data_IF_771944556602
#
_entry.id   IF_771944556602
#
_cell.length_a   1.000
_cell.length_b   1.000
_cell.length_c   1.000
_cell.angle_alpha   90.00
_cell.angle_beta   90.00
_cell.angle_gamma   90.00
#
_symmetry.space_group_name_H-M   'P 1'
#
loop_
_entity.id
_entity.type
_entity.pdbx_description
1 polymer ?
#
# COMPACT_ATOMS: atom_id res chain seq x y z
N UNK A 1 -10.65 2.70 26.37
CA UNK A 1 -10.17 3.25 25.45
C UNK A 1 -11.45 4.47 25.12
N UNK A 2 -12.98 3.48 25.33
CA UNK A 2 -14.50 4.42 25.10
C UNK A 2 -14.65 5.46 25.77
N UNK A 3 -13.85 6.22 26.25
CA UNK A 3 -13.66 7.74 27.38
C UNK A 3 -13.14 8.19 27.24
N UNK A 4 -12.08 8.44 26.20
CA UNK A 4 -11.01 9.70 25.95
C UNK A 4 -11.47 9.95 24.61
N UNK A 5 -11.20 11.09 24.37
CA UNK A 5 -11.17 12.14 22.95
C UNK A 5 -10.89 11.23 21.57
N UNK A 6 -9.35 10.93 21.68
CA UNK A 6 -8.88 9.95 20.60
C UNK A 6 -9.81 8.90 20.43
N UNK A 7 -10.05 7.96 21.38
CA UNK A 7 -10.81 6.87 21.11
C UNK A 7 -12.34 6.93 20.21
N UNK A 8 -12.70 8.49 20.25
CA UNK A 8 -13.49 8.78 19.08
C UNK A 8 -13.14 9.17 17.89
N UNK A 9 -11.88 9.42 18.01
CA UNK A 9 -11.58 10.08 16.75
C UNK A 9 -11.40 8.06 15.89
N UNK A 10 -10.25 7.33 16.39
CA UNK A 10 -10.55 6.16 15.89
C UNK A 10 -11.51 5.30 15.53
N UNK A 11 -12.90 5.59 16.47
CA UNK A 11 -13.95 5.07 16.31
C UNK A 11 -14.78 5.56 15.05
N UNK A 12 -14.55 6.35 14.78
CA UNK A 12 -15.11 7.20 13.21
C UNK A 12 -14.12 6.94 12.11
N UNK A 13 -12.92 7.05 12.25
CA UNK A 13 -11.91 7.36 10.91
C UNK A 13 -11.58 5.53 10.70
N UNK A 14 -11.80 4.25 11.68
CA UNK A 14 -11.89 3.28 10.81
C UNK A 14 -12.69 2.82 10.22
N UNK A 15 -14.11 2.84 10.55
CA UNK A 15 -15.40 2.54 9.85
C UNK A 15 -15.52 3.45 8.72
N UNK A 16 -15.44 4.90 8.30
CA UNK A 16 -15.20 5.43 7.17
C UNK A 16 -14.16 4.83 6.33
N UNK A 17 -12.59 4.54 6.62
CA UNK A 17 -11.82 4.31 5.78
C UNK A 17 -11.97 2.99 5.25
N UNK A 18 -13.14 1.65 6.15
CA UNK A 18 -13.20 0.90 5.34
C UNK A 18 -14.80 1.06 4.74
N UNK A 19 -15.68 1.48 4.60
CA UNK A 19 -16.69 2.28 4.26
C UNK A 19 -16.09 2.72 2.83
N UNK A 20 -15.19 3.39 3.00
CA UNK A 20 -14.32 3.98 1.34
C UNK A 20 -13.93 3.44 0.50
N UNK A 21 -12.38 2.54 1.19
CA UNK A 21 -11.85 1.86 1.05
C UNK A 21 -12.09 0.41 0.18
N UNK A 22 -12.82 -0.68 0.73
CA UNK A 22 -12.90 -1.67 -0.04
C UNK A 22 -13.70 -1.81 -1.05
N UNK A 23 -15.23 -0.56 -0.75
CA UNK A 23 -15.61 -0.35 -2.48
C UNK A 23 -14.81 -0.11 -3.54
N UNK A 24 -14.08 1.14 -3.02
CA UNK A 24 -12.93 1.41 -4.01
C UNK A 24 -11.86 0.81 -4.83
N UNK A 25 -11.46 -0.10 -3.51
CA UNK A 25 -10.52 -1.21 -4.40
C UNK A 25 -11.31 -2.59 -5.10
N UNK A 26 -12.04 -2.60 -4.79
CA UNK A 26 -13.22 -3.98 -5.74
C UNK A 26 -13.47 -3.13 -7.05
N UNK A 27 -13.49 -1.81 -7.35
CA UNK A 27 -14.10 -1.16 -8.09
C UNK A 27 -12.88 -1.18 -9.16
N UNK A 28 -11.24 -0.93 -8.88
CA UNK A 28 -10.14 -1.15 -9.40
C UNK A 28 -10.29 -2.49 -10.06
N UNK A 29 -10.11 -3.53 -8.88
CA UNK A 29 -10.01 -4.80 -9.29
C UNK A 29 -10.98 -5.22 -10.48
N UNK A 30 -12.13 -4.97 -10.31
CA UNK A 30 -13.48 -5.32 -11.80
C UNK A 30 -13.09 -4.63 -12.83
N UNK A 31 -12.47 -2.80 -12.84
CA UNK A 31 -12.24 -2.24 -13.78
C UNK A 31 -10.94 -2.40 -14.88
N UNK A 32 -9.65 -2.84 -14.44
CA UNK A 32 -9.01 -3.02 -14.67
C UNK A 32 -8.61 -4.32 -15.15
N UNK A 33 -9.37 -5.55 -14.83
CA UNK A 33 -9.37 -6.63 -14.92
C UNK A 33 -9.35 -7.18 -16.30
N UNK A 34 -10.43 -6.08 -16.31
CA UNK A 34 -11.34 -5.86 -18.21
C UNK A 34 -10.45 -5.64 -19.01
N UNK A 35 -8.90 -5.17 -18.86
CA UNK A 35 -8.17 -5.10 -19.95
C UNK A 35 -9.00 -4.12 -20.82
N UNK A 36 -9.50 -2.34 -20.12
CA UNK A 36 -10.35 -1.80 -21.40
C UNK A 36 -9.87 -0.51 -20.80
N UNK A 37 -9.30 -0.17 -20.25
CA UNK A 37 -8.18 1.21 -19.71
C UNK A 37 -7.30 1.33 -20.76
N UNK A 38 -6.75 0.45 -21.48
CA UNK A 38 -5.65 1.16 -22.51
C UNK A 38 -4.47 1.25 -21.96
N UNK A 39 -4.08 0.14 -20.56
CA UNK A 39 -3.09 0.54 -20.09
C UNK A 39 -2.28 -0.77 -20.72
N UNK A 40 -0.98 -1.13 -20.64
CA UNK A 40 -0.35 -2.25 -20.92
C UNK A 40 -0.57 -3.64 -20.07
N UNK A 41 -0.60 -3.97 -20.27
CA UNK A 41 -1.07 -5.72 -19.44
C UNK A 41 0.18 -5.76 -17.93
N UNK A 42 1.64 -5.27 -18.46
CA UNK A 42 2.16 -5.29 -17.52
C UNK A 42 1.87 -4.10 -15.98
N UNK A 43 1.44 -3.15 -16.44
CA UNK A 43 0.93 -2.48 -15.53
C UNK A 43 -0.39 -2.52 -15.09
N UNK A 44 -1.38 -3.21 -15.63
CA UNK A 44 -2.53 -3.74 -15.21
C UNK A 44 -2.49 -4.89 -13.97
N UNK A 45 -1.60 -5.68 -14.40
CA UNK A 45 -1.10 -6.65 -13.32
C UNK A 45 -0.53 -6.22 -12.01
N UNK A 46 0.78 -5.34 -12.27
CA UNK A 46 0.79 -4.35 -10.77
C UNK A 46 -0.13 -3.78 -9.90
N UNK A 47 -1.43 -2.99 -11.13
CA UNK A 47 -2.70 -2.23 -10.48
C UNK A 47 -3.29 -3.00 -9.61
N UNK A 48 -3.69 -3.99 -10.51
CA UNK A 48 -4.41 -5.27 -9.76
C UNK A 48 -4.12 -5.90 -8.32
N UNK A 49 -3.02 -6.32 -8.61
CA UNK A 49 -2.04 -6.60 -7.26
C UNK A 49 -2.26 -5.99 -6.28
N UNK A 50 -1.69 -4.56 -6.56
CA UNK A 50 -1.50 -3.27 -5.34
C UNK A 50 -3.02 -3.18 -4.86
N UNK A 51 -4.29 -3.14 -5.81
CA UNK A 51 -5.28 -3.21 -5.28
C UNK A 51 -5.87 -4.73 -4.41
N UNK A 52 -5.56 -5.84 -4.93
CA UNK A 52 -5.83 -6.97 -4.31
C UNK A 52 -5.12 -6.91 -2.61
N UNK A 53 -4.23 -6.64 -2.55
CA UNK A 53 -3.23 -6.42 -1.13
C UNK A 53 -4.07 -5.48 -0.29
N UNK A 54 -4.28 -4.02 -1.19
CA UNK A 54 -4.77 -2.85 -0.05
C UNK A 54 -6.44 -3.28 0.49
N UNK A 55 -7.21 -4.60 -0.53
CA UNK A 55 -8.26 -4.53 -0.22
C UNK A 55 -8.52 -5.71 0.92
N UNK A 56 -7.25 -6.63 0.90
CA UNK A 56 -7.27 -7.67 2.07
C UNK A 56 -6.21 -6.64 3.27
N UNK A 57 -5.41 -6.14 2.80
CA UNK A 57 -4.67 -5.27 4.11
C UNK A 57 -6.33 -4.53 5.00
N UNK A 58 -7.09 -3.79 3.90
CA UNK A 58 -7.95 -3.09 5.14
C UNK A 58 -9.35 -4.21 5.58
N UNK A 59 -9.33 -5.46 4.84
CA UNK A 59 -10.11 -6.62 5.56
C UNK A 59 -9.55 -6.74 7.09
N UNK A 60 -7.99 -6.82 6.76
CA UNK A 60 -7.73 -7.76 7.91
C UNK A 60 -7.17 -6.06 9.08
N UNK A 61 -6.69 -5.34 8.41
CA UNK A 61 -6.15 -4.29 9.51
C UNK A 61 -7.60 -3.35 10.04
N UNK A 62 -8.04 -3.20 9.17
CA UNK A 62 -8.91 -1.49 9.44
C UNK A 62 -10.08 -2.95 10.22
N UNK A 63 -10.92 -3.86 9.44
CA UNK A 63 -12.13 -4.46 10.08
C UNK A 63 -11.73 -5.18 11.08
N UNK A 64 -11.07 -6.50 11.18
CA UNK A 64 -10.69 -7.54 11.81
C UNK A 64 -9.90 -7.39 13.19
N UNK A 65 -8.64 -5.72 12.83
CA UNK A 65 -8.43 -5.59 13.74
C UNK A 65 -8.76 -4.27 14.27
N UNK A 66 -8.65 -3.46 14.12
CA UNK A 66 -9.39 -1.88 14.26
C UNK A 66 -10.69 -1.88 14.76
N UNK A 67 -11.57 -1.92 14.07
CA UNK A 67 -12.96 -2.13 14.04
C UNK A 67 -13.78 -3.09 15.18
N UNK A 68 -13.34 -4.30 14.63
CA UNK A 68 -13.55 -5.46 15.87
C UNK A 68 -12.74 -5.52 17.05
N UNK A 69 -11.52 -4.48 17.15
CA UNK A 69 -11.34 -4.60 18.86
C UNK A 69 -11.74 -3.00 19.28
N UNK A 70 -12.43 -2.42 18.69
CA UNK A 70 -13.17 -1.18 19.06
C UNK A 70 -14.27 -2.27 19.77
N UNK A 71 -15.16 -2.23 18.57
CA UNK A 71 -16.87 -2.47 19.05
C UNK A 71 -16.82 -4.13 19.45
N UNK A 72 -15.87 -5.06 19.19
CA UNK A 72 -16.07 -6.54 19.82
C UNK A 72 -15.05 -7.13 20.76
N UNK A 73 -14.58 -6.46 21.46
CA UNK A 73 -13.26 -6.64 22.32
C UNK A 73 -12.90 -8.25 22.55
N UNK A 74 -14.05 -8.83 23.17
CA UNK A 74 -14.61 -10.00 23.60
C UNK A 74 -14.55 -11.39 22.59
N UNK A 75 -14.10 -11.02 21.27
CA UNK A 75 -14.64 -11.69 20.08
C UNK A 75 -13.56 -12.68 19.85
N UNK A 76 -13.35 -14.14 19.07
CA UNK A 76 -12.63 -14.83 19.00
C UNK A 76 -11.80 -14.43 18.27
N UNK A 77 -12.02 -13.51 17.47
CA UNK A 77 -10.18 -12.61 16.94
C UNK A 77 -9.03 -12.03 18.19
N UNK A 78 -9.64 -12.11 19.32
CA UNK A 78 -9.31 -11.73 20.36
C UNK A 78 -8.40 -12.38 21.02
N UNK A 79 -8.92 -13.78 21.06
CA UNK A 79 -7.85 -14.82 21.32
C UNK A 79 -6.62 -14.42 20.87
N UNK A 80 -5.47 -15.00 21.86
CA UNK A 80 -3.91 -14.81 21.55
C UNK A 80 -3.65 -15.51 19.92
N UNK A 81 -3.91 -16.76 19.78
CA UNK A 81 -3.15 -17.70 18.71
C UNK A 81 -4.23 -17.07 17.47
N UNK A 82 -5.26 -16.55 17.46
CA UNK A 82 -5.83 -15.96 16.26
C UNK A 82 -5.33 -14.31 16.10
N UNK A 83 -5.35 -13.42 17.61
CA UNK A 83 -4.63 -12.32 16.87
C UNK A 83 -3.03 -12.37 16.56
N UNK A 84 -2.44 -13.27 17.26
CA UNK A 84 -1.02 -13.28 16.59
C UNK A 84 -0.98 -13.36 14.94
N UNK A 85 -1.99 -14.66 14.61
CA UNK A 85 -1.73 -14.82 12.96
C UNK A 85 -2.70 -13.78 11.99
N UNK A 86 -3.26 -12.96 12.76
CA UNK A 86 -4.02 -11.76 12.19
C UNK A 86 -2.64 -10.76 12.20
N UNK A 87 -2.16 -10.69 13.37
CA UNK A 87 -0.54 -9.34 12.95
C UNK A 87 0.11 -9.82 12.18
N UNK A 88 0.49 -11.16 12.23
CA UNK A 88 1.36 -11.38 11.10
C UNK A 88 1.21 -11.33 9.54
N UNK A 89 -0.76 -11.36 9.45
CA UNK A 89 -0.80 -10.90 8.11
C UNK A 89 -1.36 -9.93 7.70
N UNK A 90 -0.99 -8.88 9.12
CA UNK A 90 -0.98 -7.52 8.83
C UNK A 90 0.53 -6.69 8.01
N UNK A 91 1.15 -7.38 8.61
CA UNK A 91 2.51 -6.69 8.59
C UNK A 91 3.40 -7.96 7.10
N UNK A 92 2.24 -8.93 6.71
CA UNK A 92 2.56 -9.41 5.70
C UNK A 92 1.74 -8.84 4.09
N UNK A 93 0.74 -7.42 4.45
CA UNK A 93 0.00 -7.32 4.01
C UNK A 93 0.42 -5.81 3.98
N UNK A 94 1.48 -5.05 4.22
CA UNK A 94 2.29 -4.10 4.61
C UNK A 94 3.48 -4.11 3.73
N UNK A 95 3.61 -5.29 3.96
CA UNK A 95 5.25 -5.77 2.79
C UNK A 95 5.25 -6.32 1.58
N UNK A 96 3.82 -6.66 1.40
CA UNK A 96 3.14 -6.71 -0.03
C UNK A 96 3.08 -5.49 -0.92
N UNK A 97 2.40 -4.92 -0.23
CA UNK A 97 1.59 -3.55 -0.68
C UNK A 97 3.46 -2.23 -0.79
N UNK A 98 4.12 -2.48 -0.01
CA UNK A 98 5.38 -1.82 -0.52
C UNK A 98 6.10 -2.80 -0.97
N UNK A 99 6.84 -3.16 -1.40
CA UNK A 99 7.30 -4.41 -2.40
C UNK A 99 6.97 -4.44 -3.82
N UNK A 100 5.58 -4.16 -3.57
CA UNK A 100 4.90 -4.26 -5.09
C UNK A 100 4.92 -2.83 -5.66
N UNK A 101 4.70 -1.82 -4.45
CA UNK A 101 5.41 -0.35 -5.24
C UNK A 101 6.39 -0.26 -5.41
N UNK A 102 7.43 -0.73 -5.02
CA UNK A 102 8.78 -1.03 -5.13
C UNK A 102 9.05 -1.24 -6.89
N UNK A 103 8.11 -2.78 -7.31
CA UNK A 103 8.34 -3.32 -8.25
C UNK A 103 7.72 -2.22 -9.35
N UNK A 104 6.77 -1.97 -9.47
CA UNK A 104 5.75 -1.17 -9.93
C UNK A 104 6.75 0.33 -10.78
N UNK A 105 7.76 0.87 -9.28
CA UNK A 105 8.42 1.74 -9.63
C UNK A 105 9.33 1.71 -10.41
N UNK A 106 10.23 0.46 -10.47
CA UNK A 106 11.50 -0.16 -10.85
C UNK A 106 10.80 -0.52 -12.65
N UNK A 107 9.58 -0.91 -12.61
CA UNK A 107 9.17 -1.44 -14.02
C UNK A 107 8.61 -0.20 -14.59
N UNK A 108 8.51 0.99 -14.11
CA UNK A 108 8.41 2.20 -14.67
C UNK A 108 9.74 2.61 -15.62
N UNK A 109 10.79 2.64 -14.43
CA UNK A 109 11.98 3.98 -14.74
C UNK A 109 12.39 2.19 -15.54
N UNK A 110 12.52 0.83 -15.83
CA UNK A 110 13.33 0.64 -16.84
C UNK A 110 12.24 0.33 -18.07
N UNK A 111 10.99 0.74 -18.25
CA UNK A 111 9.62 1.36 -19.27
C UNK A 111 10.40 2.39 -20.30
N UNK A 112 10.73 3.23 -19.15
CA UNK A 112 10.78 5.08 -19.63
C UNK A 112 12.23 4.95 -19.88
N UNK A 113 13.14 4.52 -18.98
CA UNK A 113 14.86 4.74 -19.46
C UNK A 113 15.12 3.57 -19.70
N UNK A 114 14.90 2.22 -20.10
CA UNK A 114 15.83 1.41 -20.69
C UNK A 114 15.19 0.66 -21.63
N UNK A 115 14.30 1.38 -22.35
CA UNK A 115 14.49 0.81 -24.28
C UNK A 115 14.65 -0.94 -24.19
N UNK A 116 15.96 -0.93 -24.51
CA UNK A 116 16.78 -2.31 -24.39
C UNK A 116 16.43 -3.73 -23.23
N UNK A 117 16.13 -3.00 -21.92
CA UNK A 117 15.99 -4.08 -20.84
C UNK A 117 14.26 -4.05 -21.10
N UNK A 118 13.53 -3.12 -21.16
CA UNK A 118 11.62 -3.05 -21.31
C UNK A 118 11.19 -4.45 -22.08
N UNK A 119 11.81 -4.50 -23.23
CA UNK A 119 11.30 -5.92 -24.36
C UNK A 119 11.61 -6.92 -23.80
N UNK A 120 12.69 -7.43 -22.69
CA UNK A 120 13.11 -8.22 -21.71
C UNK A 120 12.44 -8.17 -20.77
N UNK A 121 12.29 -7.11 -20.05
CA UNK A 121 11.87 -7.50 -19.05
C UNK A 121 10.18 -7.13 -18.56
N UNK A 122 10.09 -5.93 -18.57
CA UNK A 122 8.27 -5.98 -19.01
C UNK A 122 7.60 -6.65 -19.50
N UNK A 123 7.97 -8.18 -19.50
CA UNK A 123 7.01 -9.18 -19.78
C UNK A 123 5.50 -9.48 -18.91
N UNK A 124 4.59 -9.80 -19.04
CA UNK A 124 3.71 -10.64 -18.30
C UNK A 124 3.76 -11.85 -17.46
N UNK A 125 4.82 -12.74 -18.06
CA UNK A 125 5.52 -13.68 -17.24
C UNK A 125 6.63 -13.22 -16.52
N UNK A 126 6.92 -12.53 -16.70
CA UNK A 126 8.63 -11.68 -15.46
C UNK A 126 7.42 -10.97 -14.58
N UNK A 127 6.60 -10.09 -14.79
CA UNK A 127 5.87 -9.16 -14.43
C UNK A 127 5.03 -10.63 -13.21
N UNK A 128 4.17 -11.69 -13.19
CA UNK A 128 3.69 -12.52 -12.14
C UNK A 128 4.63 -12.94 -11.42
N UNK A 129 6.00 -13.46 -12.05
CA UNK A 129 7.28 -13.97 -11.19
C UNK A 129 7.17 -12.91 -10.44
N UNK A 130 7.55 -11.84 -10.86
CA UNK A 130 7.88 -10.89 -9.47
C UNK A 130 6.84 -10.58 -8.35
N UNK A 131 6.07 -10.51 -8.95
CA UNK A 131 4.44 -10.26 -7.77
C UNK A 131 4.50 -11.72 -6.84
N UNK A 132 4.91 -12.83 -7.69
CA UNK A 132 4.09 -14.33 -7.19
C UNK A 132 6.01 -14.10 -5.71
N UNK A 133 6.90 -14.10 -6.39
CA UNK A 133 8.34 -13.70 -5.47
C UNK A 133 7.89 -12.83 -4.38
N UNK A 134 8.16 -11.50 -4.48
CA UNK A 134 7.23 -10.81 -3.51
C UNK A 134 6.15 -11.16 -2.31
N UNK A 135 5.21 -11.51 -3.09
CA UNK A 135 4.58 -12.34 -1.53
C UNK A 135 5.03 -13.46 -0.95
N UNK A 136 5.54 -14.27 -1.64
CA UNK A 136 6.16 -15.48 -0.99
C UNK A 136 7.28 -15.15 -0.25
N UNK A 137 7.92 -14.23 -0.46
CA UNK A 137 9.16 -13.70 0.83
C UNK A 137 8.34 -12.49 1.82
N UNK A 138 7.41 -11.86 1.38
CA UNK A 138 6.76 -11.00 2.57
C UNK A 138 6.13 -12.23 3.33
N UNK A 139 5.66 -13.09 2.93
CA UNK A 139 4.73 -14.14 3.97
C UNK A 139 5.95 -15.22 4.67
N UNK A 140 7.08 -15.84 3.96
CA UNK A 140 8.07 -16.58 4.79
C UNK A 140 8.79 -15.38 5.58
N UNK A 141 8.83 -13.96 5.32
CA UNK A 141 9.74 -13.31 6.52
C UNK A 141 8.30 -12.79 8.08
N UNK A 142 7.41 -12.51 7.62
CA UNK A 142 6.78 -12.42 8.73
C UNK A 142 6.01 -13.95 9.14
N UNK A 143 6.00 -14.71 8.90
CA UNK A 143 6.01 -16.00 9.34
C UNK A 143 6.25 -15.55 11.08
N UNK A 144 7.28 -15.65 11.06
CA UNK A 144 8.06 -15.72 12.67
C UNK A 144 7.58 -14.68 13.84
N UNK A 145 6.71 -13.99 13.29
CA UNK A 145 6.20 -12.66 14.01
C UNK A 145 4.72 -13.37 14.72
N UNK A 146 4.48 -14.63 14.43
CA UNK A 146 3.56 -15.33 15.15
C UNK A 146 4.03 -15.57 16.10
N UNK A 147 4.85 -15.87 16.78
CA UNK A 147 5.61 -16.56 17.92
C UNK A 147 6.08 -15.55 18.75
N UNK A 148 6.34 -14.17 18.88
CA UNK A 148 6.78 -12.99 19.24
C UNK A 148 5.38 -13.01 20.48
N UNK A 149 4.41 -13.58 20.11
CA UNK A 149 3.07 -12.55 21.03
C UNK A 149 3.06 -14.01 22.24
N UNK A 150 2.32 -13.53 23.53
CA UNK A 150 1.92 -13.62 24.48
C UNK A 150 0.35 -13.44 25.19
N UNK A 151 -0.25 -14.32 25.49
CA UNK A 151 -1.47 -13.73 26.19
C UNK A 151 -1.32 -12.81 26.96
N UNK A 152 -2.23 -11.37 26.91
CA UNK A 152 -2.20 -10.56 28.17
C UNK A 152 -2.68 -11.00 29.15
N UNK A 153 -4.23 -11.61 29.44
CA UNK A 153 -4.72 -12.81 30.13
C UNK A 153 -5.06 -13.77 29.84
N UNK A 154 -4.88 -14.94 31.11
CA UNK A 154 -5.95 -16.07 31.19
C UNK A 154 -7.12 -16.09 31.70
N UNK A 155 -8.36 -16.53 31.02
CA UNK A 155 -9.63 -16.55 31.46
C UNK A 155 -10.17 -17.57 31.08
N UNK A 156 -10.70 -18.21 31.77
CA UNK A 156 -11.50 -20.24 32.33
C UNK A 156 -10.01 -21.04 31.35
N UNK A 157 -9.17 -21.00 31.51
CA UNK A 157 -8.34 -21.44 30.55
C UNK A 157 -7.67 -21.13 28.95
N UNK A 158 -8.59 -19.65 28.79
CA UNK A 158 -8.42 -19.04 27.00
C UNK A 158 -7.47 -18.48 27.24
N UNK A 159 -6.31 -18.42 26.27
CA UNK A 159 -5.99 -17.38 26.19
C UNK A 159 -6.18 -16.04 25.96
N UNK A 160 -6.52 -14.63 26.11
CA UNK A 160 -6.78 -13.64 25.21
C UNK A 160 -5.49 -12.51 25.28
N UNK A 161 -6.19 -11.28 24.39
CA UNK A 161 -5.39 -10.43 23.66
C UNK A 161 -4.00 -10.89 23.04
N UNK A 162 -3.42 -10.35 23.05
CA UNK A 162 -1.76 -10.22 22.27
C UNK A 162 -0.58 -9.16 22.85
N UNK A 163 -0.01 -9.63 24.03
CA UNK A 163 1.18 -8.90 23.94
C UNK A 163 2.16 -9.37 23.50
N UNK A 164 3.36 -8.48 23.14
CA UNK A 164 4.41 -8.52 22.86
C UNK A 164 5.35 -9.29 23.93
N UNK A 165 5.93 -10.49 23.73
CA UNK A 165 6.97 -11.30 24.49
C UNK A 165 8.40 -9.65 25.19
N UNK A 166 8.63 -9.64 26.08
CA UNK A 166 9.64 -9.35 26.48
C UNK A 166 10.95 -9.81 25.87
N UNK A 167 10.93 -10.90 25.73
CA UNK A 167 12.18 -11.78 25.26
C UNK A 167 12.77 -10.94 23.85
N UNK A 168 11.26 -10.49 23.23
CA UNK A 168 11.18 -9.62 21.70
C UNK A 168 12.70 -8.81 21.72
N UNK A 169 12.62 -7.77 22.63
CA UNK A 169 12.94 -6.77 23.07
C UNK A 169 15.01 -6.74 23.51
N UNK A 170 14.89 -7.73 24.02
CA UNK A 170 16.03 -8.71 25.45
C UNK A 170 16.65 -9.12 24.37
N UNK A 171 16.14 -10.53 23.76
CA UNK A 171 17.06 -11.18 23.52
C UNK A 171 17.61 -11.01 21.91
N UNK A 172 19.09 -11.29 21.82
CA UNK A 172 19.87 -10.86 20.85
C UNK A 172 18.97 -10.94 19.13
N UNK A 173 18.93 -12.77 18.90
CA UNK A 173 18.11 -13.04 18.28
C UNK A 173 16.81 -12.58 17.23
N UNK A 174 15.93 -11.95 18.24
CA UNK A 174 15.04 -11.10 18.23
C UNK A 174 15.36 -9.93 17.71
N UNK A 175 16.08 -9.12 18.57
CA UNK A 175 16.34 -7.61 18.33
C UNK A 175 17.47 -7.67 17.06
N UNK A 176 18.08 -8.36 16.44
CA UNK A 176 18.73 -8.69 14.99
C UNK A 176 17.74 -8.78 13.94
N UNK A 177 16.30 -9.59 14.07
CA UNK A 177 15.63 -9.71 13.46
C UNK A 177 15.00 -8.31 13.26
N UNK A 178 14.36 -8.54 14.69
CA UNK A 178 13.59 -6.83 14.22
C UNK A 178 14.21 -5.76 13.63
N UNK A 179 15.47 -5.70 13.78
CA UNK A 179 16.24 -4.70 12.55
C UNK A 179 16.38 -5.22 11.30
N UNK A 180 16.31 -6.46 11.12
CA UNK A 180 16.14 -6.13 9.73
C UNK A 180 14.80 -6.34 8.78
N UNK A 181 13.88 -6.67 10.17
CA UNK A 181 12.47 -5.92 9.27
C UNK A 181 12.02 -4.61 9.14
N UNK A 182 12.68 -3.42 9.90
CA UNK A 182 13.12 -2.20 9.79
C UNK A 182 13.82 -1.81 8.95
N UNK A 183 14.83 -2.55 8.16
CA UNK A 183 15.50 -2.17 7.05
C UNK A 183 15.10 -2.80 6.16
N UNK A 184 14.58 -3.71 5.72
CA UNK A 184 13.57 -4.72 4.96
C UNK A 184 12.52 -4.19 4.24
N UNK A 185 12.04 -3.81 4.88
CA UNK A 185 10.22 -3.19 5.02
C UNK A 185 10.31 -1.34 4.64
N UNK A 186 10.40 -0.92 5.84
CA UNK A 186 10.54 0.81 5.05
C UNK A 186 11.68 1.17 4.86
N UNK A 187 12.65 0.98 5.04
CA UNK A 187 14.18 1.88 4.77
C UNK A 187 14.32 1.69 3.08
N UNK A 188 14.58 0.29 3.27
CA UNK A 188 15.35 0.00 1.57
C UNK A 188 14.18 0.44 0.51
N UNK A 189 13.29 -0.29 0.80
CA UNK A 189 11.95 0.41 -0.27
C UNK A 189 11.74 1.43 -0.39
N UNK A 190 11.99 2.44 0.65
CA UNK A 190 11.93 3.84 0.26
C UNK A 190 12.91 4.53 -0.29
N UNK A 191 14.11 4.33 0.01
CA UNK A 191 15.31 4.34 -0.49
C UNK A 191 15.16 4.09 -2.14
N UNK A 192 15.02 2.62 -2.80
CA UNK A 192 14.76 2.26 -3.99
C UNK A 192 13.92 2.97 -4.45
N UNK A 193 13.00 3.68 -4.44
CA UNK A 193 11.18 4.18 -4.95
C UNK A 193 12.39 5.90 -4.92
N UNK A 194 12.99 6.07 -4.12
CA UNK A 194 13.44 7.98 -3.83
C UNK A 194 14.31 7.68 -5.16
N UNK A 195 15.66 6.32 -5.30
CA UNK A 195 16.38 6.21 -6.27
C UNK A 195 15.86 6.39 -7.69
N UNK A 196 15.14 5.49 -7.99
CA UNK A 196 14.46 5.25 -9.48
C UNK A 196 13.35 6.36 -9.74
N UNK A 197 12.70 7.16 -8.67
CA UNK A 197 12.05 8.05 -9.23
C UNK A 197 13.37 9.20 -9.57
N UNK A 198 14.65 9.04 -9.08
CA UNK A 198 15.34 10.44 -9.59
C UNK A 198 15.94 10.21 -10.31
N UNK A 199 16.56 8.90 -10.97
CA UNK A 199 17.41 8.62 -12.13
C UNK A 199 15.67 8.60 -13.78
N UNK A 200 14.74 8.85 -13.37
CA UNK A 200 13.51 8.54 -14.18
C UNK A 200 13.62 9.67 -14.69
N UNK A 201 13.14 10.89 -13.63
CA UNK A 201 13.59 12.63 -13.60
C UNK A 201 14.83 13.23 -14.40
N UNK A 202 15.87 13.03 -13.56
CA UNK A 202 17.36 12.69 -14.46
C UNK A 202 17.10 12.32 -15.67
N UNK A 203 16.47 11.38 -16.09
CA UNK A 203 16.31 10.91 -17.79
C UNK A 203 15.48 11.75 -18.64
N UNK A 204 14.46 12.45 -17.97
CA UNK A 204 13.77 12.80 -18.72
C UNK A 204 13.93 14.52 -19.24
N UNK A 205 14.97 15.10 -17.75
CA UNK A 205 15.41 16.36 -18.24
C UNK A 205 16.17 16.35 -19.29
N UNK A 206 17.28 15.25 -19.29
CA UNK A 206 18.59 14.82 -20.17
C UNK A 206 17.76 15.04 -22.00
N UNK A 207 16.20 13.98 -21.89
CA UNK A 207 16.25 13.94 -23.13
C UNK A 207 15.06 14.66 -23.28
N UNK A 208 14.39 15.70 -22.37
CA UNK A 208 13.78 17.31 -22.42
C UNK A 208 14.81 18.43 -23.37
N UNK A 209 16.15 18.46 -22.89
CA UNK A 209 17.29 19.59 -22.89
C UNK A 209 17.76 19.01 -24.45
N UNK A 210 17.48 17.82 -24.96
CA UNK A 210 17.98 17.63 -26.40
C UNK A 210 17.23 17.39 -27.11
N UNK A 211 15.92 17.30 -26.75
CA UNK A 211 14.79 17.81 -27.99
C UNK A 211 14.72 19.22 -28.05
N UNK A 212 14.73 20.02 -27.07
CA UNK A 212 15.14 21.49 -27.08
C UNK A 212 15.91 21.63 -28.04
N UNK A 213 17.42 21.68 -27.83
CA UNK A 213 18.29 21.86 -28.98
C UNK A 213 18.41 21.36 -30.34
N UNK A 214 17.12 20.26 -30.88
CA UNK A 214 17.08 20.14 -32.01
C UNK A 214 15.96 20.84 -32.65
N UNK A 215 15.33 21.25 -31.99
CA UNK A 215 14.30 22.19 -32.32
C UNK A 215 14.43 23.38 -32.23
N UNK A 216 15.44 24.07 -32.13
CA UNK A 216 16.31 25.36 -32.28
C UNK A 216 17.16 25.21 -33.55
N UNK A 217 17.20 24.02 -34.13
CA UNK A 217 17.73 23.71 -35.12
C UNK A 217 16.54 23.35 -36.45
N UNK A 218 15.01 23.21 -35.97
CA UNK A 218 14.23 22.51 -37.45
C UNK A 218 12.94 23.68 -37.10
N UNK A 219 12.39 24.46 -38.04
CA UNK A 219 10.98 24.97 -38.34
C UNK A 219 9.95 23.73 -38.21
N UNK A 220 9.93 22.41 -37.35
CA UNK A 220 9.08 22.17 -37.19
C UNK A 220 7.99 21.86 -36.68
N UNK A 221 6.73 21.93 -37.02
CA UNK A 221 5.01 22.38 -36.54
C UNK A 221 4.79 20.86 -35.75
N UNK A 222 3.87 21.96 -34.92
CA UNK A 222 3.97 21.30 -33.00
C UNK A 222 3.08 19.80 -33.66
N UNK A 223 3.17 19.01 -34.11
CA UNK A 223 2.34 17.41 -34.13
C UNK A 223 2.70 17.01 -32.83
N UNK A 224 1.89 16.75 -31.93
CA UNK A 224 1.51 16.88 -30.35
C UNK A 224 1.46 14.77 -30.74
N UNK A 225 2.84 14.09 -30.78
CA UNK A 225 2.89 12.70 -30.95
C UNK A 225 2.07 11.81 -29.67
N UNK A 226 1.05 10.83 -30.58
CA UNK A 226 0.10 10.10 -29.52
C UNK A 226 0.85 9.37 -28.34
N UNK A 227 2.56 8.49 -28.66
CA UNK A 227 3.43 8.30 -27.56
C UNK A 227 3.72 9.30 -26.90
N UNK A 228 4.12 10.44 -27.04
CA UNK A 228 4.11 11.64 -25.93
C UNK A 228 3.41 11.46 -25.04
N UNK A 229 1.92 11.92 -25.22
CA UNK A 229 0.32 11.52 -24.50
C UNK A 229 0.76 10.31 -23.83
N UNK A 230 0.85 9.06 -24.05
CA UNK A 230 0.80 7.90 -23.36
C UNK A 230 2.41 7.99 -22.00
N UNK A 231 3.05 8.02 -22.69
CA UNK A 231 4.79 8.72 -21.77
C UNK A 231 4.26 9.17 -20.77
N UNK A 232 3.42 10.33 -21.08
CA UNK A 232 3.37 11.74 -19.93
C UNK A 232 2.51 11.55 -18.80
N UNK A 233 1.09 10.30 -18.77
CA UNK A 233 0.34 9.59 -18.51
C UNK A 233 1.07 9.00 -17.34
N UNK A 234 2.11 8.29 -17.85
CA UNK A 234 2.89 6.75 -17.46
C UNK A 234 3.64 7.23 -16.08
N UNK A 235 4.13 8.33 -16.50
CA UNK A 235 4.91 9.27 -15.50
C UNK A 235 4.37 9.99 -14.62
N UNK A 236 3.29 10.67 -15.15
CA UNK A 236 2.34 11.16 -13.95
C UNK A 236 2.19 10.09 -13.23
N UNK A 237 1.57 9.00 -13.53
CA UNK A 237 0.85 8.05 -12.57
C UNK A 237 2.00 7.26 -11.72
N UNK A 238 3.01 7.01 -11.71
CA UNK A 238 4.35 6.69 -11.42
C UNK A 238 4.75 7.79 -10.33
N UNK A 239 4.66 8.89 -10.47
CA UNK A 239 4.76 10.06 -9.36
C UNK A 239 3.88 10.08 -8.71
N UNK A 240 2.58 10.14 -8.97
CA UNK A 240 1.29 10.10 -7.88
C UNK A 240 1.45 8.71 -6.84
N UNK A 241 1.56 7.74 -7.38
CA UNK A 241 1.55 6.26 -6.76
C UNK A 241 2.82 6.58 -5.83
N UNK A 242 4.15 6.81 -6.16
CA UNK A 242 5.45 7.09 -5.23
C UNK A 242 5.00 7.95 -4.75
N UNK A 243 4.85 9.11 -4.64
CA UNK A 243 4.71 10.07 -4.23
C UNK A 243 3.70 10.18 -2.80
N UNK A 244 2.39 9.78 -3.24
CA UNK A 244 1.57 9.76 -2.16
C UNK A 244 1.82 8.45 -1.01
N UNK A 245 2.80 7.18 -1.83
CA UNK A 245 3.48 6.59 -0.91
C UNK A 245 4.34 6.59 0.36
N UNK A 246 5.55 7.56 -0.40
CA UNK A 246 6.76 8.37 0.58
C UNK A 246 5.85 9.11 1.29
N UNK A 247 4.10 10.01 1.22
CA UNK A 247 4.39 11.07 2.20
C UNK A 247 3.52 10.27 3.37
N UNK A 248 2.09 9.05 2.76
CA UNK A 248 2.32 8.48 3.74
C UNK A 248 2.43 7.30 4.59
N UNK A 249 3.43 7.17 4.55
CA UNK A 249 3.99 6.04 4.66
C UNK A 249 5.67 6.65 6.06
N UNK A 250 6.16 8.30 5.86
CA UNK A 250 7.00 8.63 6.26
C UNK A 250 7.00 8.85 7.63
N UNK A 251 5.90 8.90 8.14
CA UNK A 251 5.79 8.94 9.51
C UNK A 251 5.58 7.85 10.17
N UNK A 252 4.69 6.79 9.88
CA UNK A 252 5.17 5.67 10.53
C UNK A 252 6.26 4.64 10.73
N UNK A 253 7.55 5.28 9.50
CA UNK A 253 8.86 5.00 9.49
C UNK A 253 9.77 5.24 10.28
N UNK A 254 9.72 6.77 10.23
CA UNK A 254 10.33 7.75 11.24
C UNK A 254 10.07 7.38 12.95
N UNK A 255 8.99 7.32 13.01
CA UNK A 255 8.50 6.63 14.86
C UNK A 255 8.83 5.33 15.02
N UNK A 256 8.69 4.22 13.99
CA UNK A 256 9.13 3.02 14.43
C UNK A 256 10.93 2.63 14.63
N UNK A 257 11.24 3.55 13.43
CA UNK A 257 12.74 3.65 13.64
C UNK A 257 13.33 4.72 15.01
N UNK A 258 12.29 5.52 15.34
CA UNK A 258 12.34 6.36 16.45
C UNK A 258 12.87 5.86 17.77
N UNK A 259 11.46 4.74 17.73
CA UNK A 259 11.53 3.71 18.92
C UNK A 259 12.00 2.81 19.37
N UNK A 260 12.80 2.25 17.85
CA UNK A 260 13.74 0.88 18.27
C UNK A 260 14.98 1.74 18.77
N UNK A 261 15.18 3.00 18.09
CA UNK A 261 16.73 3.95 18.38
C UNK A 261 16.83 3.85 20.18
N UNK A 262 15.74 4.33 20.71
CA UNK A 262 15.11 4.76 21.87
C UNK A 262 15.51 3.33 22.99
N UNK A 263 15.48 2.34 22.18
CA UNK A 263 15.14 0.63 23.26
C UNK A 263 13.82 1.21 23.61
N UNK A 264 12.81 1.88 22.69
CA UNK A 264 11.28 1.83 23.90
C UNK A 264 10.71 0.41 22.79
N UNK A 265 9.30 -0.12 23.66
CA UNK A 265 8.07 -0.82 23.31
C UNK A 265 7.50 -0.45 22.19
N UNK A 266 7.18 -1.08 20.82
CA UNK A 266 6.50 -0.41 20.03
C UNK A 266 4.55 -0.80 20.42
N UNK A 267 4.19 0.80 20.31
CA UNK A 267 2.74 1.02 20.91
C UNK A 267 2.11 0.46 22.35
N UNK A 268 3.54 1.22 23.24
CA UNK A 268 3.60 1.01 24.42
C UNK A 268 2.69 1.87 25.08
N UNK A 269 1.59 1.42 25.77
CA UNK A 269 1.19 2.14 26.63
C UNK A 269 0.01 2.38 25.93
N UNK A 270 -1.64 2.27 26.88
CA UNK A 270 -2.45 2.70 26.93
C UNK A 270 -3.25 4.22 27.10
N UNK A 271 -2.02 4.81 27.09
CA UNK A 271 -2.14 6.66 27.57
C UNK A 271 -1.64 7.09 26.79
N UNK A 272 -2.66 8.13 26.04
CA UNK A 272 -2.69 9.01 24.91
C UNK A 272 -2.12 9.92 25.71
N UNK A 273 -1.36 10.11 27.01
CA UNK A 273 -0.64 11.00 27.04
C UNK A 273 0.86 11.10 26.80
N UNK A 274 1.22 10.12 25.69
CA UNK A 274 2.46 9.81 25.95
C UNK A 274 2.53 10.47 24.28
N UNK A 275 3.56 11.37 23.72
CA UNK A 275 3.86 11.68 22.44
C UNK A 275 3.99 10.98 21.46
N UNK A 276 4.52 9.53 22.08
CA UNK A 276 5.21 8.61 20.78
C UNK A 276 4.07 7.62 20.34
N UNK A 277 3.21 7.45 21.61
CA UNK A 277 1.75 6.55 21.21
C UNK A 277 1.25 6.90 20.26
N UNK A 278 0.92 8.62 20.14
CA UNK A 278 -0.15 9.44 19.46
C UNK A 278 0.62 9.10 17.95
N UNK A 279 2.25 9.64 18.24
CA UNK A 279 2.59 9.36 16.70
C UNK A 279 2.80 8.47 16.12
N UNK A 280 2.92 7.12 16.53
CA UNK A 280 2.84 5.58 16.43
C UNK A 280 1.44 5.70 15.55
N UNK A 281 0.33 5.81 16.28
CA UNK A 281 -1.68 5.48 15.97
C UNK A 281 -1.43 6.61 15.10
N UNK A 282 -1.26 7.74 14.13
CA UNK A 282 -1.13 8.54 13.40
C UNK A 282 -0.40 8.72 12.13
N UNK A 283 0.69 7.92 12.37
CA UNK A 283 1.37 7.14 11.29
C UNK A 283 0.75 5.93 11.31
N UNK A 284 0.33 5.26 11.64
CA UNK A 284 -0.15 3.65 10.99
C UNK A 284 -1.62 4.15 10.55
N UNK A 285 -2.23 5.15 10.76
CA UNK A 285 -3.47 5.74 10.08
C UNK A 285 -3.52 6.14 8.99
N UNK A 286 -2.10 6.60 8.43
CA UNK A 286 -1.91 7.73 7.32
C UNK A 286 -1.64 6.17 6.24
N UNK A 287 -0.83 5.11 6.85
CA UNK A 287 -0.35 4.40 6.30
C UNK A 287 -1.39 3.30 6.14
N UNK A 288 -2.75 3.33 6.49
CA UNK A 288 -3.70 2.62 6.07
C UNK A 288 -4.62 3.21 4.97
N UNK A 289 -4.33 4.90 5.06
CA UNK A 289 -5.30 5.33 4.48
C UNK A 289 -4.24 5.58 2.73
N UNK A 290 -2.91 4.45 2.78
CA UNK A 290 -2.07 4.81 1.25
C UNK A 290 -3.04 3.58 0.50
N UNK A 291 -3.54 2.71 1.28
CA UNK A 291 -4.56 1.65 1.09
C UNK A 291 -5.72 2.05 0.06
N UNK A 292 -6.22 2.82 0.13
CA UNK A 292 -7.78 3.50 -0.16
C UNK A 292 -7.22 4.47 -1.33
N UNK A 293 -6.01 5.14 -1.21
CA UNK A 293 -6.12 6.17 -2.01
C UNK A 293 -5.51 6.17 -3.29
N UNK A 294 -4.49 4.70 -3.86
CA UNK A 294 -5.09 4.46 -4.97
C UNK A 294 -5.63 3.94 -6.50
N UNK A 295 -7.16 3.73 -5.88
CA UNK A 295 -8.30 4.29 -6.47
C UNK A 295 -8.59 5.60 -7.18
N UNK A 296 -8.23 6.48 -6.38
CA UNK A 296 -8.60 8.02 -6.61
C UNK A 296 -7.26 8.50 -7.63
N UNK A 297 -5.99 8.13 -7.08
CA UNK A 297 -4.76 8.15 -8.21
C UNK A 297 -5.37 7.82 -9.39
N UNK A 298 -5.57 6.26 -9.68
CA UNK A 298 -6.24 5.95 -11.35
C UNK A 298 -7.21 7.02 -11.73
N UNK A 299 -8.32 6.91 -11.16
CA UNK A 299 -9.43 7.91 -11.17
C UNK A 299 -9.02 9.25 -12.02
N UNK A 300 -8.21 9.90 -10.95
CA UNK A 300 -7.59 11.44 -11.38
C UNK A 300 -6.71 11.22 -12.74
N UNK A 301 -6.14 10.04 -13.16
CA UNK A 301 -5.04 10.25 -14.20
C UNK A 301 -5.38 9.74 -15.50
N UNK A 302 -6.00 8.43 -15.18
CA UNK A 302 -6.98 7.81 -16.32
C UNK A 302 -8.14 7.76 -16.67
N UNK A 303 -8.02 8.85 -18.02
CA UNK A 303 -9.39 9.00 -18.64
C UNK A 303 -10.45 7.65 -18.83
N UNK A 304 -9.73 6.79 -19.23
CA UNK A 304 -9.82 5.77 -19.65
C UNK A 304 -11.06 5.00 -18.27
N UNK A 305 -10.30 4.92 -17.17
CA UNK A 305 -10.90 4.31 -16.21
C UNK A 305 -12.22 5.31 -15.46
N UNK A 306 -11.99 6.32 -15.82
CA UNK A 306 -13.12 7.70 -15.44
C UNK A 306 -14.52 7.16 -16.09
N UNK A 307 -14.20 6.58 -17.67
CA UNK A 307 -15.09 6.26 -18.60
C UNK A 307 -15.91 5.18 -18.24
N UNK A 308 -14.73 3.99 -18.35
CA UNK A 308 -15.40 2.53 -17.53
C UNK A 308 -16.03 2.48 -16.19
N UNK A 309 -15.76 3.26 -15.48
CA UNK A 309 -16.30 3.66 -14.04
C UNK A 309 -17.84 3.91 -13.85
N UNK A 310 -18.02 5.18 -14.66
CA UNK A 310 -19.50 6.21 -15.53
C UNK A 310 -20.23 5.05 -15.87
N UNK A 311 -19.95 4.09 -16.86
CA UNK A 311 -20.74 3.05 -17.18
C UNK A 311 -20.85 1.62 -16.49
N UNK A 312 -20.07 1.64 -15.57
CA UNK A 312 -20.60 0.65 -14.73
C UNK A 312 -21.37 0.89 -13.40
N UNK A 313 -21.43 2.04 -12.91
CA UNK A 313 -22.74 2.95 -12.08
C UNK A 313 -23.58 2.94 -13.29
N UNK A 314 -23.42 3.27 -14.86
CA UNK A 314 -25.48 3.71 -15.77
C UNK A 314 -25.38 2.44 -15.56
N UNK A 315 -24.90 1.05 -15.83
CA UNK A 315 -25.22 -0.19 -15.83
C UNK A 315 -26.70 -0.57 -15.04
N UNK A 316 -26.47 -0.69 -13.38
CA UNK A 316 -27.60 -0.93 -12.88
C UNK A 316 -28.78 0.04 -13.07
N UNK A 317 -28.30 1.24 -13.21
CA UNK A 317 -29.50 2.64 -13.12
C UNK A 317 -30.07 2.15 -14.52
N UNK A 318 -29.58 1.92 -15.32
CA UNK A 318 -30.35 1.52 -16.37
C UNK A 318 -31.38 0.64 -16.28
N UNK A 319 -31.28 -0.56 -15.84
CA UNK A 319 -31.58 -1.91 -15.48
C UNK A 319 -32.77 -1.47 -14.32
N UNK A 320 -32.47 -0.69 -13.81
CA UNK A 320 -33.78 -0.25 -12.36
C UNK A 320 -34.64 0.60 -13.53
N UNK A 321 -34.27 1.58 -14.19
CA UNK A 321 -35.05 2.02 -14.88
C UNK A 321 -36.10 1.36 -16.01
N UNK A 322 -35.69 0.39 -16.31
CA UNK A 322 -36.04 -0.62 -17.49
C UNK A 322 -37.08 -1.42 -16.66
N UNK A 323 -36.59 -2.39 -15.03
CA UNK A 323 -37.30 -2.58 -14.53
C UNK A 323 -38.55 -2.07 -13.94
N UNK A 324 -38.69 -0.77 -14.13
CA UNK A 324 -39.84 0.54 -13.14
C UNK A 324 -40.48 0.96 -14.18
N UNK A 325 -40.32 0.89 -15.48
CA UNK A 325 -41.13 1.08 -17.05
C UNK A 325 -41.63 -0.72 -17.23
N UNK A 326 -41.75 -1.55 -16.98
CA UNK A 326 -42.33 -2.56 -17.09
C UNK A 326 -43.81 -2.69 -16.27
#
# INVERSE_FOLDING_TARGET
MHGAPQGLVFAIYYPILAAIGIPANLVVIMILSRGRCGLSKCITYYLVSMAVTDLLLIIISVVLNRIAGIYFPLSLLSITPVCSLRIALIYTGIDCSVWLTVAFTFDRFVAICCQKLKIKYCTQKTVVRVIGTMSALSCSKNTLLYFIFEPLYVIKDIPWFCNIKLTYYTSPAWTTYDWILIILTPWLPFILILLFNALTVRHILSASRARRRLRAHSNAENQSDPEMKKRRKSIVLLFAISGSFILLHLLYFITILYVRIVNGTYFSGSDFSESTFILEENGYMLQLLSSCINPFIYAGIQRKFREELKNGVKYPLNLIVKLVKL
#
